data_IF_130398290815
#
_entry.id   IF_130398290815
#
_cell.length_a   1.000
_cell.length_b   1.000
_cell.length_c   1.000
_cell.angle_alpha   90.00
_cell.angle_beta   90.00
_cell.angle_gamma   90.00
#
_symmetry.space_group_name_H-M   'P 1'
#
loop_
_entity.id
_entity.type
_entity.pdbx_description
1 polymer ?
#
# COMPACT_ATOMS: atom_id res chain seq x y z
N UNK A 1 13.25 -17.70 8.97
CA UNK A 1 12.49 -18.35 10.40
C UNK A 1 11.17 -17.77 10.66
N UNK A 2 10.53 -18.50 10.82
CA UNK A 2 8.82 -18.26 11.23
C UNK A 2 8.98 -17.57 12.62
N UNK A 3 7.99 -16.23 13.04
CA UNK A 3 8.25 -15.70 14.10
C UNK A 3 7.38 -16.12 15.41
N UNK A 4 7.70 -16.73 16.54
CA UNK A 4 7.49 -17.06 17.48
C UNK A 4 6.79 -15.70 18.31
N UNK A 5 6.78 -14.49 17.83
CA UNK A 5 6.48 -13.90 18.93
C UNK A 5 6.35 -12.33 17.68
N UNK A 6 5.61 -10.93 18.24
CA UNK A 6 5.18 -10.08 17.45
C UNK A 6 6.72 -8.72 18.00
N UNK A 7 7.06 -9.50 19.45
CA UNK A 7 8.88 -8.62 19.68
C UNK A 7 9.58 -9.02 19.03
N UNK A 8 9.52 -10.34 18.46
CA UNK A 8 11.02 -10.44 17.57
C UNK A 8 10.74 -9.71 16.38
N UNK A 9 9.91 -9.61 15.95
CA UNK A 9 9.57 -8.57 14.58
C UNK A 9 10.33 -7.39 14.23
N UNK A 10 11.67 -7.01 12.92
CA UNK A 10 11.86 -5.68 12.96
C UNK A 10 11.22 -4.71 13.77
N UNK A 11 12.37 -3.64 14.06
CA UNK A 11 12.29 -2.44 14.78
C UNK A 11 10.77 -1.84 13.56
N UNK A 12 11.06 -1.71 12.57
CA UNK A 12 9.81 -1.04 11.49
C UNK A 12 8.76 -1.93 11.40
N UNK A 13 8.61 -3.01 12.05
CA UNK A 13 7.09 -3.21 12.14
C UNK A 13 6.84 -3.08 13.93
N UNK A 14 7.82 -3.45 14.67
CA UNK A 14 7.32 -2.58 16.24
C UNK A 14 6.62 -1.28 16.31
N UNK A 15 7.07 -0.70 15.10
CA UNK A 15 6.00 0.76 15.34
C UNK A 15 4.43 0.65 14.83
N UNK A 16 3.96 -0.57 14.55
CA UNK A 16 2.73 -0.62 14.02
C UNK A 16 2.21 -0.97 15.38
N UNK A 17 0.50 -1.07 14.91
CA UNK A 17 -0.28 -0.96 16.24
C UNK A 17 -0.27 -2.89 16.14
N UNK A 18 -0.63 -3.32 17.53
CA UNK A 18 -0.72 -4.82 17.97
C UNK A 18 -1.38 -5.24 17.01
N UNK A 19 -2.38 -4.96 16.19
CA UNK A 19 -3.12 -5.80 14.86
C UNK A 19 -2.54 -5.68 14.06
N UNK A 20 -2.02 -4.85 13.43
CA UNK A 20 -1.18 -5.07 12.75
C UNK A 20 0.13 -5.94 12.52
N UNK A 21 0.67 -5.89 13.95
CA UNK A 21 1.89 -6.90 14.13
C UNK A 21 1.37 -8.13 14.17
N UNK A 22 0.13 -8.63 14.31
CA UNK A 22 -0.15 -9.91 14.40
C UNK A 22 -0.57 -10.11 12.51
N UNK A 23 -1.02 -9.75 12.05
CA UNK A 23 -1.56 -9.77 10.82
C UNK A 23 0.03 -10.27 10.11
N UNK A 24 0.82 -9.20 10.36
CA UNK A 24 2.31 -9.78 9.86
C UNK A 24 2.77 -10.88 9.79
N UNK A 25 2.77 -11.20 11.35
CA UNK A 25 3.94 -12.57 12.10
C UNK A 25 2.36 -13.53 10.98
N UNK A 26 1.52 -13.64 11.31
CA UNK A 26 0.26 -14.33 10.29
C UNK A 26 0.27 -14.75 8.98
N UNK A 27 0.61 -13.74 8.24
CA UNK A 27 1.01 -13.62 6.90
C UNK A 27 2.28 -14.30 6.65
N UNK A 28 3.87 -13.59 7.04
CA UNK A 28 4.93 -14.00 7.26
C UNK A 28 5.02 -15.69 7.56
N UNK A 29 4.03 -15.95 8.65
CA UNK A 29 4.68 -17.98 9.05
C UNK A 29 3.92 -18.64 7.95
N UNK A 30 2.56 -17.82 7.26
CA UNK A 30 1.96 -18.94 6.68
C UNK A 30 2.58 -18.92 4.70
N UNK A 31 2.95 -18.04 4.46
CA UNK A 31 3.76 -17.67 3.52
C UNK A 31 5.30 -18.93 4.06
N UNK A 32 6.06 -18.81 4.78
CA UNK A 32 7.33 -19.23 5.49
C UNK A 32 6.68 -21.23 5.28
N UNK A 33 5.35 -21.05 6.18
CA UNK A 33 5.27 -22.90 5.83
C UNK A 33 4.99 -23.13 3.93
N UNK A 34 4.08 -22.66 3.44
CA UNK A 34 4.39 -22.26 2.17
C UNK A 34 5.64 -22.53 1.09
N UNK A 35 6.53 -21.75 1.38
CA UNK A 35 7.54 -22.03 0.80
C UNK A 35 8.58 -22.93 0.85
N UNK A 36 8.65 -23.44 -0.48
CA UNK A 36 9.68 -24.61 -0.47
C UNK A 36 10.90 -24.40 -1.06
N UNK A 37 11.42 -22.96 -0.58
CA UNK A 37 12.73 -22.67 -0.73
C UNK A 37 13.98 -23.37 -0.47
N UNK A 38 14.82 -24.05 -1.00
CA UNK A 38 16.10 -24.31 -0.40
C UNK A 38 16.78 -23.86 0.16
N UNK A 39 16.52 -21.92 -0.43
CA UNK A 39 17.67 -20.80 0.17
C UNK A 39 16.98 -20.51 1.73
N UNK A 40 17.23 -19.87 2.43
CA UNK A 40 16.90 -19.80 3.61
C UNK A 40 16.65 -18.47 3.79
N UNK A 41 17.51 -17.51 3.13
CA UNK A 41 17.86 -16.29 3.19
C UNK A 41 16.96 -15.74 1.90
N UNK A 42 16.30 -16.45 0.86
CA UNK A 42 15.89 -16.07 0.03
C UNK A 42 14.22 -16.18 0.12
N UNK A 43 14.17 -17.32 1.21
CA UNK A 43 12.92 -17.62 1.61
C UNK A 43 11.93 -16.80 2.71
N UNK A 44 13.28 -15.86 3.47
CA UNK A 44 13.00 -15.09 4.36
C UNK A 44 12.99 -14.03 3.99
N UNK A 45 13.78 -13.36 3.15
CA UNK A 45 13.05 -12.17 2.26
C UNK A 45 11.78 -12.14 1.41
N UNK A 46 11.56 -13.13 0.79
CA UNK A 46 10.21 -13.39 0.22
C UNK A 46 8.97 -13.33 1.00
N UNK A 47 9.08 -14.37 2.30
CA UNK A 47 8.31 -14.09 3.65
C UNK A 47 7.99 -12.69 3.74
N UNK A 48 8.95 -11.97 4.19
CA UNK A 48 8.50 -10.61 4.62
C UNK A 48 8.68 -9.65 3.85
N UNK A 49 8.38 -9.85 2.38
CA UNK A 49 7.88 -8.91 1.49
C UNK A 49 6.24 -9.40 1.33
N UNK A 50 5.80 -10.49 1.30
CA UNK A 50 4.26 -10.96 1.24
C UNK A 50 3.80 -10.55 2.70
N UNK A 51 4.18 -10.47 4.16
CA UNK A 51 4.10 -10.18 5.22
C UNK A 51 3.55 -8.37 5.18
N UNK A 52 4.64 -8.22 4.63
CA UNK A 52 4.49 -7.03 4.03
C UNK A 52 3.20 -6.27 3.65
N UNK A 53 3.28 -6.83 2.72
CA UNK A 53 2.18 -6.59 1.66
C UNK A 53 0.77 -6.49 2.24
N UNK A 54 0.69 -7.67 3.28
CA UNK A 54 -0.64 -8.12 3.74
C UNK A 54 -0.78 -6.74 4.84
N UNK A 55 0.02 -6.60 5.45
CA UNK A 55 -0.21 -5.43 6.12
C UNK A 55 -0.50 -3.93 5.40
N UNK A 56 -0.44 -3.72 4.36
CA UNK A 56 -0.04 -2.74 3.54
C UNK A 56 -1.58 -2.59 2.89
N UNK A 57 -2.31 -3.96 2.82
CA UNK A 57 -2.99 -3.61 2.90
C UNK A 57 -4.38 -3.52 3.36
N UNK A 58 -4.27 -3.52 4.56
CA UNK A 58 -4.96 -3.13 6.27
C UNK A 58 -4.33 -2.05 6.80
N UNK A 59 -3.61 -1.41 6.09
CA UNK A 59 -2.80 -0.08 7.01
C UNK A 59 -1.99 0.37 5.75
N UNK A 60 -2.17 1.72 5.99
CA UNK A 60 -1.33 2.63 5.25
C UNK A 60 -0.44 3.36 6.25
N UNK A 61 0.90 3.92 5.90
CA UNK A 61 1.45 4.70 6.25
C UNK A 61 0.67 5.94 6.26
N UNK A 62 1.00 7.05 7.33
CA UNK A 62 0.61 8.04 6.93
C UNK A 62 2.34 8.72 6.79
N UNK A 63 2.15 9.62 5.71
CA UNK A 63 3.22 10.52 5.36
C UNK A 63 3.79 11.54 5.65
N UNK A 64 2.47 12.21 6.51
CA UNK A 64 2.66 13.61 7.13
C UNK A 64 3.37 13.16 8.33
N UNK A 65 3.27 12.28 9.40
CA UNK A 65 2.66 11.90 11.00
C UNK A 65 3.57 10.85 10.92
N UNK A 66 4.26 9.87 9.69
CA UNK A 66 4.69 8.40 9.90
C UNK A 66 4.48 7.51 10.33
N UNK A 67 3.11 7.70 11.45
CA UNK A 67 2.71 6.31 11.81
C UNK A 67 1.36 5.84 10.74
N UNK A 68 1.61 4.50 11.69
CA UNK A 68 0.54 3.36 10.58
C UNK A 68 -1.33 3.32 10.96
N UNK A 69 -1.67 3.60 9.79
CA UNK A 69 -2.97 4.11 9.82
C UNK A 69 -3.93 2.98 9.39
N UNK A 70 -4.94 2.42 9.72
CA UNK A 70 -6.00 1.32 9.34
C UNK A 70 -6.89 1.89 8.34
N UNK A 71 -6.51 1.24 6.93
CA UNK A 71 -7.22 1.79 5.24
C UNK A 71 -8.96 1.26 6.19
N UNK A 72 -9.57 1.87 6.38
CA UNK A 72 -11.10 2.39 6.50
C UNK A 72 -11.63 2.61 7.61
N UNK A 73 -10.42 3.25 8.41
CA UNK A 73 -11.10 4.42 9.88
C UNK A 73 -10.55 5.75 9.09
N UNK A 74 -9.39 6.05 7.89
CA UNK A 74 -9.41 7.15 7.59
C UNK A 74 -9.47 7.44 5.92
N UNK A 75 -10.47 6.66 5.02
CA UNK A 75 -10.51 6.74 4.18
C UNK A 75 -11.95 7.70 4.00
N UNK A 76 -12.54 8.29 4.42
CA UNK A 76 -13.24 9.06 4.78
C UNK A 76 -12.79 10.53 4.59
N UNK A 77 -11.71 11.10 4.66
CA UNK A 77 -11.32 12.44 4.59
C UNK A 77 -9.98 12.55 3.48
N UNK A 78 -9.29 11.77 2.90
CA UNK A 78 -8.65 12.05 1.76
C UNK A 78 -9.05 12.09 0.45
N UNK A 79 -9.36 13.28 0.15
CA UNK A 79 -9.49 13.57 -1.11
C UNK A 79 -9.18 12.04 -2.41
N UNK A 80 -9.77 11.42 -3.02
CA UNK A 80 -9.36 11.23 -4.60
C UNK A 80 -9.47 12.37 -5.43
N UNK A 81 -8.45 13.44 -4.88
CA UNK A 81 -7.64 13.92 -6.33
C UNK A 81 -7.30 13.21 -7.33
N UNK A 82 -7.78 12.55 -8.09
CA UNK A 82 -7.33 11.95 -9.36
C UNK A 82 -7.09 12.95 -10.15
N UNK A 83 -5.45 13.13 -10.32
CA UNK A 83 -4.84 14.43 -10.92
C UNK A 83 -4.94 13.16 -12.42
N UNK A 84 -6.54 14.22 -12.88
CA UNK A 84 -6.62 14.14 -14.68
C UNK A 84 -6.77 15.57 -14.78
N UNK A 85 -5.08 15.43 -15.16
CA UNK A 85 -4.37 17.18 -15.71
C UNK A 85 -5.32 16.32 -17.25
N UNK A 86 -6.36 16.51 -17.84
CA UNK A 86 -6.68 16.23 -18.86
C UNK A 86 -6.40 17.64 -19.87
N UNK A 87 -4.64 17.64 -20.31
CA UNK A 87 -4.98 18.87 -21.44
C UNK A 87 -5.95 19.24 -21.51
N UNK A 88 -6.00 20.88 -21.43
CA UNK A 88 -6.87 21.74 -22.12
C UNK A 88 -7.00 21.48 -24.28
N UNK A 89 -7.96 21.26 -24.23
CA UNK A 89 -8.48 21.70 -25.60
C UNK A 89 -9.51 22.81 -25.67
N UNK A 90 -9.58 23.95 -25.88
CA UNK A 90 -10.20 24.56 -26.03
C UNK A 90 -10.54 24.56 -27.76
N UNK A 91 -11.74 24.06 -28.61
CA UNK A 91 -12.16 24.75 -29.59
C UNK A 91 -13.63 24.93 -29.51
N UNK A 92 -14.13 26.38 -28.82
CA UNK A 92 -15.74 26.45 -28.87
C UNK A 92 -16.37 26.09 -30.74
N UNK A 93 -17.54 25.92 -30.63
CA UNK A 93 -18.33 25.76 -31.99
C UNK A 93 -18.44 26.79 -32.38
N UNK A 94 -18.24 27.00 -34.04
CA UNK A 94 -19.29 27.64 -34.19
C UNK A 94 -19.20 29.01 -34.59
N UNK A 95 -19.41 29.80 -35.63
CA UNK A 95 -19.82 30.92 -36.21
C UNK A 95 -19.88 31.32 -37.66
N UNK A 96 -20.99 31.16 -38.34
CA UNK A 96 -21.13 31.45 -39.80
C UNK A 96 -20.75 32.62 -40.53
N UNK A 97 -20.58 32.44 -41.85
CA UNK A 97 -20.91 33.79 -42.63
C UNK A 97 -19.79 34.85 -43.25
N UNK A 98 -20.00 34.75 -44.52
CA UNK A 98 -19.65 36.27 -44.99
C UNK A 98 -18.70 36.42 -46.25
N UNK A 99 -18.87 35.75 -47.38
CA UNK A 99 -18.49 36.93 -48.54
C UNK A 99 -17.44 37.73 -48.99
N UNK A 100 -16.29 37.00 -49.87
CA UNK A 100 -15.80 37.94 -51.16
C UNK A 100 -15.31 37.64 -52.17
N UNK A 101 -15.75 38.04 -53.60
CA UNK A 101 -15.46 37.82 -54.51
C UNK A 101 -16.08 37.07 -55.23
#
# INVERSE_FOLDING_TARGET
MPYESISELPKSVRNLPSQAKAIYMKAFNSFWEDCDQTDDAAREKASHEAAWSAVKEQYEKDDETGEWVKIGEGAGKRSRHVIRHRKSRPSGAASQAKAHA
#
